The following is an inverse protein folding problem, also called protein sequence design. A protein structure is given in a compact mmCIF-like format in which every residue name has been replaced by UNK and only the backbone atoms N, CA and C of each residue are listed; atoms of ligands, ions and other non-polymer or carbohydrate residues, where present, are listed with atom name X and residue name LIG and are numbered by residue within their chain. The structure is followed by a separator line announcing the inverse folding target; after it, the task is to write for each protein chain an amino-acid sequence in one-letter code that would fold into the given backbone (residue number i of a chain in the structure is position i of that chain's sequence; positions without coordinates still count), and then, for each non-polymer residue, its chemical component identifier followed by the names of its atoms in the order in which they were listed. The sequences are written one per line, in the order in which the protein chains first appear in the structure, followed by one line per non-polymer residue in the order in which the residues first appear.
data_IF_041927287131
#
_entry.id   IF_041927287131
#
_cell.length_a   1.000
_cell.length_b   1.000
_cell.length_c   1.000
_cell.angle_alpha   90.00
_cell.angle_beta   90.00
_cell.angle_gamma   90.00
#
_symmetry.space_group_name_H-M   'P 1'
#
loop_
_entity.id
_entity.type
_entity.pdbx_description
1 polymer ?
#
# COMPACT_ATOMS: atom_id res chain seq x y z
N UNK A 1 -1.75 -1.69 9.37
CA UNK A 1 -1.68 0.08 9.11
C UNK A 1 -2.67 0.71 7.99
N UNK A 2 -3.42 1.76 8.50
CA UNK A 2 -4.54 2.31 7.39
C UNK A 2 -5.66 2.76 8.33
N UNK A 3 -6.49 3.55 7.92
CA UNK A 3 -6.43 4.38 7.15
C UNK A 3 -5.28 5.65 7.58
N UNK A 4 -4.27 6.27 7.01
CA UNK A 4 -3.57 7.32 6.48
C UNK A 4 -3.84 7.71 5.62
N UNK A 5 -3.75 9.57 6.18
CA UNK A 5 -4.19 10.61 5.70
C UNK A 5 -2.75 11.43 5.21
N UNK A 6 -2.82 11.72 3.59
CA UNK A 6 -1.38 12.42 3.43
C UNK A 6 -1.95 14.11 2.68
N UNK A 7 -1.88 14.41 3.39
CA UNK A 7 -1.79 15.90 3.09
C UNK A 7 -0.56 16.76 2.75
N UNK A 8 -1.01 18.10 2.03
CA UNK A 8 0.00 18.91 1.88
C UNK A 8 -0.53 20.23 1.00
N UNK A 9 -0.01 21.34 1.51
CA UNK A 9 -0.41 22.73 0.75
C UNK A 9 1.00 23.79 0.02
N UNK A 10 0.87 24.03 -1.26
CA UNK A 10 1.98 24.37 -1.86
C UNK A 10 3.54 24.79 -1.10
N UNK A 11 4.09 24.08 -1.64
CA UNK A 11 5.55 23.99 -1.25
C UNK A 11 6.21 23.57 0.08
N UNK A 12 4.88 22.61 0.35
CA UNK A 12 5.53 21.54 0.93
C UNK A 12 6.55 20.55 0.31
N UNK A 13 7.54 20.26 1.32
CA UNK A 13 9.19 19.78 0.87
C UNK A 13 8.78 18.15 0.01
N UNK A 14 7.78 17.69 0.59
CA UNK A 14 7.73 15.65 0.41
C UNK A 14 8.53 15.00 1.23
N UNK A 15 8.83 13.97 0.86
CA UNK A 15 9.95 12.98 1.93
C UNK A 15 10.42 12.22 1.13
N UNK A 16 11.48 11.42 1.80
CA UNK A 16 12.77 10.87 1.21
C UNK A 16 11.97 9.46 0.49
N UNK A 17 12.88 9.10 -0.60
CA UNK A 17 12.66 7.77 -1.11
C UNK A 17 12.85 6.77 -0.35
N UNK A 18 11.71 5.74 -0.08
CA UNK A 18 12.10 4.58 0.86
C UNK A 18 11.39 3.23 -0.01
N UNK A 19 11.88 2.54 0.93
CA UNK A 19 10.90 0.95 -0.02
C UNK A 19 12.35 1.00 -0.94
N UNK A 20 12.56 -0.80 -0.84
CA UNK A 20 13.04 -0.89 -2.11
C UNK A 20 13.50 -2.56 -2.22
N UNK A 21 14.38 -3.32 -3.07
CA UNK A 21 14.21 -4.63 -3.22
C UNK A 21 15.29 -4.89 -2.14
N UNK A 22 16.49 -3.78 -2.11
CA UNK A 22 17.63 -4.31 -1.06
C UNK A 22 17.59 -3.01 0.10
N UNK A 23 17.84 -3.81 1.21
CA UNK A 23 17.73 -5.11 1.93
C UNK A 23 16.71 -5.57 1.91
N UNK A 24 16.15 -7.35 1.31
CA UNK A 24 15.48 -7.64 1.04
C UNK A 24 14.58 -7.96 2.55
N UNK A 25 13.23 -7.64 2.67
CA UNK A 25 12.34 -7.68 4.09
C UNK A 25 11.17 -8.69 3.33
N UNK A 26 11.78 -9.66 3.57
CA UNK A 26 11.01 -11.58 2.93
C UNK A 26 9.46 -11.62 3.27
N UNK A 27 9.23 -10.77 4.04
CA UNK A 27 8.02 -9.96 5.16
C UNK A 27 7.01 -9.31 4.65
N UNK A 28 7.80 -8.85 3.38
CA UNK A 28 7.13 -7.72 2.21
C UNK A 28 7.58 -7.84 0.94
N UNK A 29 8.51 -8.69 0.41
CA UNK A 29 9.37 -9.33 -0.87
C UNK A 29 7.85 -8.86 -1.33
N UNK A 30 8.57 -8.47 -2.80
CA UNK A 30 8.03 -9.55 -4.01
C UNK A 30 8.46 -10.87 -4.51
N UNK A 31 8.41 -11.93 -4.87
CA UNK A 31 9.23 -12.91 -5.08
C UNK A 31 7.59 -13.71 -6.70
N UNK A 32 8.49 -13.91 -7.80
CA UNK A 32 7.87 -14.19 -9.19
C UNK A 32 8.82 -15.60 -8.95
N UNK A 33 7.63 -16.88 -9.17
CA UNK A 33 7.63 -18.10 -9.40
C UNK A 33 6.69 -19.01 -10.38
N UNK A 34 7.21 -19.46 -11.42
CA UNK A 34 5.92 -20.03 -12.41
C UNK A 34 5.27 -19.48 -13.01
N UNK A 35 5.16 -18.13 -13.29
CA UNK A 35 3.83 -17.12 -14.12
C UNK A 35 3.33 -16.80 -13.49
N UNK A 36 3.28 -16.65 -11.59
CA UNK A 36 2.93 -16.44 -10.65
C UNK A 36 3.44 -14.74 -9.51
N UNK A 37 2.22 -14.28 -10.04
CA UNK A 37 3.90 -12.81 -8.66
C UNK A 37 3.24 -12.86 -7.36
N UNK A 38 4.22 -12.74 -6.52
CA UNK A 38 4.09 -13.05 -4.58
C UNK A 38 4.02 -11.92 -4.48
N UNK A 39 3.34 -11.52 -3.17
CA UNK A 39 3.70 -9.65 -2.75
C UNK A 39 3.03 -10.51 -1.38
N UNK A 40 4.10 -9.64 -0.25
CA UNK A 40 4.06 -9.87 1.20
C UNK A 40 3.02 -8.63 1.90
N UNK A 41 2.76 -7.63 0.99
CA UNK A 41 2.38 -6.64 1.28
C UNK A 41 1.40 -5.22 0.33
N UNK A 42 0.55 -5.27 0.50
CA UNK A 42 0.21 -4.02 -1.14
C UNK A 42 -0.59 -2.88 -0.23
N UNK A 43 -0.10 -1.85 -0.44
CA UNK A 43 -0.57 -0.20 -0.52
C UNK A 43 -1.46 -0.15 -1.50
N UNK A 44 -2.98 0.07 -1.08
CA UNK A 44 -3.62 1.10 -2.07
C UNK A 44 -3.92 2.40 -1.58
N UNK A 45 -4.01 3.30 -2.32
CA UNK A 45 -3.97 4.77 -1.92
C UNK A 45 -4.97 5.57 -2.97
N UNK A 46 -6.12 6.18 -2.80
CA UNK A 46 -6.81 6.80 -3.53
C UNK A 46 -6.62 8.22 -3.75
N UNK A 47 -6.53 9.07 -4.36
CA UNK A 47 -6.12 10.32 -4.93
C UNK A 47 -7.71 11.53 -4.64
N UNK A 48 -7.64 12.17 -3.69
CA UNK A 48 -8.76 13.27 -3.57
C UNK A 48 -8.51 14.12 -4.28
N UNK A 49 -7.13 14.77 -4.51
CA UNK A 49 -7.51 15.85 -5.38
C UNK A 49 -6.37 16.27 -6.13
N UNK A 50 -6.29 16.39 -7.65
CA UNK A 50 -5.38 16.43 -8.76
C UNK A 50 -4.11 16.76 -8.20
N UNK A 51 -3.21 15.56 -8.88
CA UNK A 51 -1.72 15.46 -8.79
C UNK A 51 -1.22 15.66 -10.26
N UNK A 52 -1.39 16.78 -11.11
CA UNK A 52 -1.28 16.87 -12.38
C UNK A 52 0.24 16.72 -12.62
N UNK A 53 0.82 15.96 -13.65
CA UNK A 53 2.24 16.36 -14.55
C UNK A 53 3.34 17.20 -13.65
N UNK A 54 4.23 17.48 -12.87
CA UNK A 54 4.66 18.52 -12.83
C UNK A 54 4.70 18.87 -11.18
N UNK A 55 3.49 18.72 -10.80
CA UNK A 55 3.27 19.35 -8.90
C UNK A 55 3.27 18.48 -8.05
N UNK A 56 4.02 17.61 -7.97
CA UNK A 56 4.05 16.47 -7.13
C UNK A 56 3.45 15.14 -7.07
N UNK A 57 3.24 14.73 -5.49
CA UNK A 57 2.24 13.83 -5.04
C UNK A 57 3.07 12.22 -5.15
N UNK A 58 2.95 11.67 -5.86
CA UNK A 58 3.56 10.11 -5.71
C UNK A 58 4.65 10.08 -6.44
N UNK A 59 5.48 9.59 -6.13
CA UNK A 59 6.72 9.29 -6.54
C UNK A 59 7.44 7.96 -6.72
N UNK A 60 7.91 7.41 -7.67
CA UNK A 60 8.70 5.61 -7.27
C UNK A 60 9.34 5.43 -8.54
N UNK A 61 10.58 4.70 -8.13
CA UNK A 61 11.16 4.04 -9.51
C UNK A 61 10.76 2.56 -9.18
N UNK A 62 10.08 2.62 -10.89
CA UNK A 62 9.80 1.41 -11.37
C UNK A 62 10.82 0.19 -11.45
N UNK A 63 9.55 -1.29 -11.22
CA UNK A 63 10.85 -2.01 -10.84
C UNK A 63 11.76 -2.01 -9.79
N UNK A 64 12.50 -1.51 -8.67
CA UNK A 64 12.76 -1.47 -8.09
C UNK A 64 12.76 -2.66 -6.76
N UNK A 65 11.34 -2.94 -6.58
CA UNK A 65 11.14 -4.17 -5.89
C UNK A 65 12.29 -5.31 -6.38
N UNK A 66 12.68 -5.60 -7.99
CA UNK A 66 13.89 -6.59 -8.08
C UNK A 66 14.91 -6.13 -7.81
N UNK A 67 15.06 -4.58 -7.34
CA UNK A 67 16.71 -4.21 -7.41
C UNK A 67 17.37 -5.20 -6.40
N UNK A 68 18.37 -5.37 -6.63
CA UNK A 68 19.59 -6.38 -5.94
C UNK A 68 20.84 -5.58 -5.40
N UNK A 69 20.86 -4.38 -5.44
CA UNK A 69 21.12 -3.24 -4.65
C UNK A 69 21.23 -2.25 -3.88
N UNK A 70 21.77 -1.56 -3.20
CA UNK A 70 21.18 -0.80 -2.62
C UNK A 70 20.71 0.60 -3.14
N UNK A 71 19.78 1.30 -2.48
CA UNK A 71 19.17 2.70 -3.03
C UNK A 71 20.40 3.86 -2.66
N UNK A 72 20.89 4.18 -3.86
CA UNK A 72 21.54 5.50 -4.02
C UNK A 72 21.09 6.66 -2.93
N UNK A 73 22.06 7.24 -2.26
CA UNK A 73 21.74 8.41 -1.02
C UNK A 73 20.67 9.15 -1.80
N UNK A 74 21.38 9.64 -3.11
CA UNK A 74 21.02 11.29 -4.23
C UNK A 74 19.45 10.81 -4.59
N UNK A 75 18.86 9.13 -4.56
CA UNK A 75 17.93 9.02 -5.45
C UNK A 75 17.20 8.67 -3.94
N UNK A 76 17.14 8.21 -2.67
CA UNK A 76 16.74 8.33 -1.38
C UNK A 76 16.21 9.73 -1.11
N UNK A 77 17.20 10.86 -1.00
CA UNK A 77 17.07 12.16 -0.84
C UNK A 77 16.37 13.14 -1.86
N UNK A 78 16.52 12.60 -3.15
CA UNK A 78 15.74 13.29 -4.53
C UNK A 78 17.07 14.31 -4.89
N UNK A 79 18.22 14.73 -4.13
CA UNK A 79 19.11 15.74 -4.95
C UNK A 79 19.96 14.75 -6.36
N UNK A 80 19.43 13.92 -6.83
CA UNK A 80 19.90 13.79 -8.09
C UNK A 80 19.18 12.21 -8.22
N UNK A 81 17.71 12.42 -9.09
CA UNK A 81 17.32 11.35 -9.10
C UNK A 81 17.26 9.50 -10.18
N UNK A 82 18.88 10.66 -11.18
CA UNK A 82 19.34 10.03 -11.74
C UNK A 82 18.52 9.18 -12.98
N UNK A 83 17.03 10.68 -13.53
CA UNK A 83 16.09 9.97 -14.34
C UNK A 83 15.50 8.17 -14.04
N UNK A 84 15.48 8.21 -12.80
CA UNK A 84 14.75 6.63 -12.35
C UNK A 84 13.45 7.11 -11.09
N UNK A 85 13.32 8.27 -11.02
CA UNK A 85 12.39 8.54 -10.15
C UNK A 85 11.19 8.97 -11.14
N UNK A 86 9.82 8.66 -11.19
CA UNK A 86 8.95 9.03 -11.73
C UNK A 86 7.82 9.34 -10.75
N UNK A 87 7.55 10.66 -11.44
CA UNK A 87 6.14 10.95 -10.65
C UNK A 87 4.73 9.93 -11.44
N UNK A 88 4.27 9.68 -10.57
CA UNK A 88 2.44 9.32 -10.72
C UNK A 88 1.65 10.55 -11.12
N UNK A 89 1.20 10.91 -11.96
CA UNK A 89 0.25 12.04 -12.52
C UNK A 89 -1.39 11.37 -12.06
N UNK A 90 -1.93 11.63 -11.12
CA UNK A 90 -3.15 11.12 -10.58
C UNK A 90 -4.23 12.11 -10.79
N UNK A 91 -5.71 11.58 -10.84
CA UNK A 91 -6.82 12.51 -10.91
C UNK A 91 -7.71 12.28 -9.43
N UNK A 92 -8.37 13.60 -8.72
CA UNK A 92 -9.47 13.02 -7.98
C UNK A 92 -10.02 11.96 -8.20
N UNK A 93 -10.52 11.02 -7.13
CA UNK A 93 -10.82 9.59 -7.67
C UNK A 93 -9.91 8.28 -8.00
N UNK A 94 -8.57 8.49 -8.80
CA UNK A 94 -8.14 7.46 -9.06
C UNK A 94 -7.07 6.85 -8.02
N UNK A 95 -7.34 5.75 -8.17
CA UNK A 95 -6.28 4.48 -7.44
C UNK A 95 -4.87 3.95 -7.91
N UNK A 96 -4.16 4.04 -6.98
CA UNK A 96 -2.72 3.58 -6.99
C UNK A 96 -2.65 1.81 -5.92
N UNK A 97 -1.99 1.06 -6.90
CA UNK A 97 -1.43 -0.22 -5.95
C UNK A 97 -0.13 -0.12 -6.39
N UNK A 98 0.59 -0.32 -4.99
CA UNK A 98 2.13 -0.10 -4.81
C UNK A 98 2.66 -1.66 -3.64
N UNK A 99 3.83 -1.51 -3.62
CA UNK A 99 4.69 -2.63 -3.17
C UNK A 99 5.40 -1.55 -2.32
N UNK A 100 4.97 -1.24 -1.11
CA UNK A 100 5.17 -0.13 -0.08
C UNK A 100 6.92 -0.66 0.59
N UNK A 101 6.33 -2.27 0.79
CA UNK A 101 7.51 -2.39 1.58
C UNK A 101 9.02 -2.98 0.40
N UNK A 102 8.87 -3.23 -0.53
CA UNK A 102 9.71 -4.04 -1.69
C UNK A 102 9.71 -3.02 -2.85
N UNK A 103 9.22 -2.12 -3.53
CA UNK A 103 8.77 -0.63 -4.25
C UNK A 103 9.70 0.63 -3.73
N UNK A 104 10.83 1.13 -4.00
CA UNK A 104 10.97 2.46 -4.01
C UNK A 104 10.07 3.55 -4.35
N UNK A 105 9.76 4.27 -3.53
CA UNK A 105 8.81 4.98 -3.54
C UNK A 105 8.42 6.21 -2.18
N UNK A 106 7.74 7.38 -2.23
CA UNK A 106 8.58 8.70 -1.51
C UNK A 106 7.05 9.47 -2.40
N UNK A 107 7.44 10.81 -1.59
CA UNK A 107 6.56 12.04 -1.77
C UNK A 107 7.32 13.02 -2.50
N UNK A 108 6.69 13.46 -3.53
CA UNK A 108 7.86 14.71 -4.35
C UNK A 108 7.46 15.64 -4.00
N UNK A 109 7.59 17.00 -3.86
CA UNK A 109 7.33 18.18 -3.68
C UNK A 109 6.27 18.59 -3.86
N UNK A 110 5.16 19.31 -3.41
CA UNK A 110 4.33 19.86 -3.37
C UNK A 110 4.26 21.36 -4.50
N UNK A 111 3.30 21.09 -5.59
CA UNK A 111 3.42 22.51 -6.35
C UNK A 111 2.43 23.72 -6.73
N UNK A 112 1.37 22.45 -6.53
CA UNK A 112 -0.13 22.96 -6.88
C UNK A 112 -0.51 24.09 -5.96
N UNK A 113 -1.89 24.86 -6.76
CA UNK A 113 -2.46 25.66 -5.97
C UNK A 113 -3.04 25.10 -4.86
N UNK A 114 -3.80 24.33 -4.97
CA UNK A 114 -4.98 23.51 -4.24
C UNK A 114 -3.95 22.49 -2.73
N UNK A 115 -4.39 22.21 -2.11
CA UNK A 115 -4.59 20.89 -1.19
C UNK A 115 -4.02 19.99 -1.82
N UNK A 116 -3.04 19.19 -1.20
CA UNK A 116 -2.81 17.56 -1.36
C UNK A 116 -3.83 17.09 -0.75
N UNK A 117 -4.79 15.83 -0.87
CA UNK A 117 -5.67 15.26 -0.38
C UNK A 117 -5.37 13.64 -0.57
N UNK A 118 -4.65 12.42 0.18
CA UNK A 118 -4.75 11.06 -0.20
C UNK A 118 -4.78 10.38 0.88
N UNK A 119 -5.65 9.11 0.98
CA UNK A 119 -5.69 8.61 1.71
C UNK A 119 -5.20 7.00 1.34
N UNK A 120 -4.37 6.42 2.26
CA UNK A 120 -3.82 5.32 1.82
C UNK A 120 -4.46 3.73 2.98
N UNK A 121 -4.02 2.53 2.27
CA UNK A 121 -4.50 1.23 3.26
C UNK A 121 -3.43 0.20 2.85
N UNK A 122 -3.18 -0.31 4.16
CA UNK A 122 -1.87 -1.05 4.06
C UNK A 122 -2.88 -2.44 4.23
N UNK A 123 -2.43 -3.06 3.13
CA UNK A 123 -2.75 -4.79 2.96
C UNK A 123 -1.49 -5.87 3.32
N UNK A 124 -1.96 -6.63 4.28
CA UNK A 124 -0.39 -7.87 4.35
C UNK A 124 -1.22 -9.24 3.46
N UNK A 125 -0.88 -10.04 2.97
CA UNK A 125 -0.99 -11.59 3.13
C UNK A 125 -1.20 -12.05 4.41
N UNK A 126 -2.20 -13.09 4.43
CA UNK A 126 -2.46 -13.64 6.02
C UNK A 126 -1.92 -14.54 5.97
N UNK A 127 -0.97 -14.93 5.14
CA UNK A 127 0.36 -15.95 5.91
C UNK A 127 1.55 -15.47 6.54
N UNK A 128 0.94 -13.83 6.63
CA UNK A 128 2.56 -13.26 6.96
C UNK A 128 2.71 -13.45 8.27
N UNK A 129 1.82 -14.22 9.06
CA UNK A 129 2.05 -14.11 10.68
C UNK A 129 1.39 -15.35 10.76
N UNK A 130 1.78 -16.49 11.32
CA UNK A 130 1.07 -17.72 12.02
C UNK A 130 0.60 -18.01 13.27
N UNK A 131 1.69 -16.99 14.34
CA UNK A 131 1.14 -17.78 15.88
C UNK A 131 1.95 -16.23 16.51
N UNK A 132 1.01 -16.46 17.70
CA UNK A 132 1.81 -15.54 18.68
C UNK A 132 0.50 -14.67 18.93
N UNK A 133 1.00 -12.75 19.31
CA UNK A 133 0.19 -12.10 19.58
C UNK A 133 -0.75 -12.07 18.03
N UNK A 134 -0.37 -12.29 16.74
CA UNK A 134 -1.07 -12.06 15.91
C UNK A 134 -2.37 -12.60 16.21
N UNK A 135 -2.96 -13.48 16.78
CA UNK A 135 -3.83 -14.37 17.06
C UNK A 135 -5.10 -13.63 17.82
N UNK A 136 -4.15 -12.64 18.52
CA UNK A 136 -4.84 -11.49 19.12
C UNK A 136 -5.62 -10.14 18.54
N UNK A 137 -3.95 -10.12 17.78
CA UNK A 137 -4.34 -8.74 16.85
C UNK A 137 -5.32 -8.60 15.50
N UNK A 138 -5.24 -9.99 15.11
CA UNK A 138 -6.22 -10.36 13.87
C UNK A 138 -7.59 -9.85 13.55
N UNK A 139 -8.22 -9.71 14.68
CA UNK A 139 -10.04 -9.28 14.65
C UNK A 139 -10.05 -7.87 14.25
N UNK A 140 -10.74 -7.64 13.73
CA UNK A 140 -11.04 -6.43 13.06
C UNK A 140 -11.59 -5.16 14.51
N UNK A 141 -11.75 -5.63 15.31
CA UNK A 141 -12.10 -4.68 16.41
C UNK A 141 -10.99 -4.80 17.70
N UNK A 142 -9.72 -5.20 16.94
CA UNK A 142 -8.80 -4.56 17.91
C UNK A 142 -8.04 -3.46 17.21
N UNK A 143 -8.92 -2.83 15.87
CA UNK A 143 -7.98 -1.70 15.39
C UNK A 143 -9.37 -0.47 15.18
N UNK A 144 -10.43 -1.10 14.89
CA UNK A 144 -12.34 -0.11 14.98
C UNK A 144 -13.15 -0.64 16.05
N UNK A 145 -14.00 0.85 16.20
CA UNK A 145 -14.99 0.59 17.37
C UNK A 145 -15.77 -0.48 16.49
N UNK A 146 -16.53 -0.99 17.93
CA UNK A 146 -17.46 -1.95 17.43
C UNK A 146 -18.72 -1.67 16.58
N UNK A 147 -19.30 -0.73 16.60
CA UNK A 147 -19.96 0.26 16.16
C UNK A 147 -19.91 -0.10 14.30
N UNK A 148 -18.45 0.26 14.10
CA UNK A 148 -17.82 -0.15 12.84
C UNK A 148 -18.32 -1.18 12.01
N UNK A 149 -17.45 -1.73 13.04
CA UNK A 149 -17.09 -3.58 12.62
C UNK A 149 -18.83 -4.46 12.02
N UNK A 150 -19.90 -4.28 13.07
CA UNK A 150 -21.11 -4.24 13.35
C UNK A 150 -21.94 -4.21 12.51
N UNK A 151 -21.77 -2.71 11.64
CA UNK A 151 -22.30 -2.39 10.46
C UNK A 151 -21.75 -3.11 8.97
N UNK A 152 -20.74 -3.76 9.22
CA UNK A 152 -19.74 -4.44 8.02
C UNK A 152 -20.22 -5.49 7.06
N UNK A 153 -20.59 -5.30 6.02
CA UNK A 153 -21.36 -6.71 5.48
C UNK A 153 -19.93 -7.99 6.18
N UNK A 154 -20.18 -8.95 5.53
CA UNK A 154 -19.08 -9.74 5.82
C UNK A 154 -18.07 -10.09 4.43
N UNK A 155 -18.48 -9.66 3.63
CA UNK A 155 -17.11 -9.20 2.34
C UNK A 155 -16.42 -7.85 2.41
N UNK A 156 -17.11 -6.89 3.24
CA UNK A 156 -16.10 -5.69 4.54
C UNK A 156 -15.08 -6.56 5.14
N UNK A 157 -16.09 -7.03 6.04
CA UNK A 157 -15.57 -7.81 7.27
C UNK A 157 -14.20 -8.47 6.41
N UNK A 158 -14.10 -9.28 5.75
CA UNK A 158 -12.58 -10.19 4.90
C UNK A 158 -11.80 -9.47 5.46
N UNK A 159 -12.04 -8.46 4.39
CA UNK A 159 -10.58 -7.43 4.12
C UNK A 159 -10.23 -6.45 5.22
N UNK A 160 -11.05 -6.42 6.62
CA UNK A 160 -10.29 -5.52 7.98
C UNK A 160 -9.43 -6.17 8.80
N UNK A 161 -9.60 -7.57 8.62
CA UNK A 161 -8.34 -8.46 9.46
C UNK A 161 -7.48 -8.26 9.15
N UNK A 162 -6.50 -8.45 10.48
CA UNK A 162 -5.10 -8.17 10.60
C UNK A 162 -4.36 -10.05 9.90
N UNK A 163 -2.97 -9.79 9.41
CA UNK A 163 -2.39 -11.14 9.01
C UNK A 163 -2.17 -12.02 10.32
N UNK A 164 -3.14 -13.16 9.69
CA UNK A 164 -3.44 -14.57 10.92
C UNK A 164 -3.64 -15.53 9.88
N UNK A 165 -2.58 -16.53 9.79
CA UNK A 165 -2.95 -18.10 8.75
C UNK A 165 -3.91 -19.18 9.61
N UNK A 166 -3.44 -19.17 11.35
CA UNK A 166 -4.19 -20.21 11.58
C UNK A 166 -5.36 -19.69 13.02
N UNK A 167 -5.91 -18.53 12.24
CA UNK A 167 -7.44 -18.42 12.68
C UNK A 167 -8.64 -19.71 12.54
N UNK A 168 -8.49 -20.46 14.15
CA UNK A 168 -9.22 -21.58 13.43
C UNK A 168 -11.02 -21.94 13.13
N UNK A 169 -11.49 -20.55 13.10
CA UNK A 169 -13.12 -20.17 12.88
C UNK A 169 -12.48 -19.88 11.02
N UNK A 170 -13.98 -20.20 10.43
CA UNK A 170 -13.77 -19.85 9.23
C UNK A 170 -13.81 -18.79 8.65
N UNK A 171 -12.55 -17.96 8.30
CA UNK A 171 -12.50 -17.10 7.91
C UNK A 171 -12.65 -16.76 6.42
N UNK A 172 -13.52 -15.32 5.84
CA UNK A 172 -14.32 -15.04 5.00
C UNK A 172 -13.42 -15.06 3.94
N UNK A 173 -13.02 -15.99 2.99
CA UNK A 173 -12.62 -15.72 1.29
C UNK A 173 -12.95 -14.86 0.77
N UNK A 174 -12.53 -13.62 0.04
CA UNK A 174 -13.30 -13.48 -0.99
C UNK A 174 -13.35 -13.67 -2.39
N UNK A 175 -13.92 -14.02 -3.24
CA UNK A 175 -14.37 -14.11 -4.66
C UNK A 175 -14.75 -13.58 -5.43
N UNK A 176 -14.30 -13.15 -6.38
CA UNK A 176 -15.00 -12.85 -7.47
C UNK A 176 -15.25 -12.89 -8.45
N UNK A 177 -17.04 -13.22 -8.86
CA UNK A 177 -17.56 -13.95 -9.68
C UNK A 177 -16.93 -13.18 -11.44
N UNK A 178 -17.38 -13.80 -12.46
CA UNK A 178 -16.98 -13.20 -13.64
C UNK A 178 -17.44 -11.83 -14.52
N UNK A 179 -18.62 -11.55 -13.82
CA UNK A 179 -19.23 -10.52 -13.55
C UNK A 179 -18.53 -8.95 -12.87
N UNK A 180 -17.48 -9.31 -11.66
CA UNK A 180 -16.85 -8.71 -11.18
C UNK A 180 -17.59 -7.97 -9.61
N UNK A 181 -18.91 -9.61 -9.38
CA UNK A 181 -19.15 -8.67 -7.99
C UNK A 181 -18.09 -9.90 -7.19
N UNK A 182 -17.84 -8.85 -5.90
CA UNK A 182 -17.53 -9.16 -4.57
C UNK A 182 -18.08 -9.91 -3.67
N UNK A 183 -17.79 -11.33 -3.21
CA UNK A 183 -18.50 -12.33 -2.62
C UNK A 183 -17.35 -13.03 -1.50
N UNK A 184 -18.03 -13.84 -0.41
CA UNK A 184 -18.05 -14.44 0.37
C UNK A 184 -17.55 -15.86 -0.26
N UNK A 185 -16.42 -16.75 -0.57
CA UNK A 185 -16.33 -17.78 -1.16
C UNK A 185 -16.76 -19.10 -0.28
N UNK A 186 -18.08 -19.48 -0.83
CA UNK A 186 -19.10 -20.45 -0.64
C UNK A 186 -18.41 -21.94 -0.13
#
# INVERSE_FOLDING_TARGET
HGPQFIGGVNGTAGGPQHGSGDPHKPWVGYHHQNGNMYVGGVTVTWNLTDADPGVGGFGCVAGSHKSKYPMPSDVRYQENKMGCVSQVPMKGGDVLFFMDGAQTHGTMPWKADHMRRTILFKFAGRTSARSGPASALAPPETYWDHEVVDNMTDEQKAVMWGPYSNYRDDFPILTVTEDGVVQIES
#
